data_IF_835722870122
#
_entry.id   IF_835722870122
#
_cell.length_a   1.000
_cell.length_b   1.000
_cell.length_c   1.000
_cell.angle_alpha   90.00
_cell.angle_beta   90.00
_cell.angle_gamma   90.00
#
_symmetry.space_group_name_H-M   'P 1'
#
loop_
_entity.id
_entity.type
_entity.pdbx_description
1 polymer ?
#
# COMPACT_ATOMS: atom_id res chain seq x y z
N UNK A 1 -23.24 -6.13 -4.12
CA UNK A 1 -21.87 -5.87 -4.59
C UNK A 1 -20.60 -6.89 -4.67
N UNK A 2 -20.60 -7.38 -2.96
CA UNK A 2 -19.55 -8.92 -3.35
C UNK A 2 -19.51 -9.44 -3.97
N UNK A 3 -20.79 -10.02 -4.03
CA UNK A 3 -21.32 -11.15 -5.51
C UNK A 3 -20.90 -10.40 -6.96
N UNK A 4 -21.79 -9.48 -7.14
CA UNK A 4 -21.25 -8.92 -8.69
C UNK A 4 -19.84 -9.07 -8.86
N UNK A 5 -18.82 -8.17 -8.31
CA UNK A 5 -17.17 -8.20 -8.42
C UNK A 5 -16.56 -9.79 -8.40
N UNK A 6 -17.05 -10.42 -7.73
CA UNK A 6 -16.56 -11.78 -7.64
C UNK A 6 -16.81 -12.81 -9.21
N UNK A 7 -18.31 -12.57 -9.25
CA UNK A 7 -18.48 -13.14 -10.66
C UNK A 7 -18.32 -12.03 -11.84
N UNK A 8 -17.80 -10.95 -11.86
CA UNK A 8 -16.94 -9.79 -12.58
C UNK A 8 -15.60 -10.79 -13.05
N UNK A 9 -14.74 -11.14 -11.85
CA UNK A 9 -13.71 -11.73 -11.52
C UNK A 9 -13.50 -12.43 -12.31
N UNK A 10 -14.29 -13.81 -11.78
CA UNK A 10 -14.44 -14.94 -12.61
C UNK A 10 -14.88 -15.03 -14.53
N UNK A 11 -15.58 -14.02 -14.95
CA UNK A 11 -15.46 -13.64 -16.03
C UNK A 11 -14.78 -12.91 -16.67
N UNK A 12 -14.06 -11.94 -16.22
CA UNK A 12 -12.92 -11.53 -16.51
C UNK A 12 -11.76 -12.61 -16.79
N UNK A 13 -11.61 -13.03 -16.50
CA UNK A 13 -10.33 -14.68 -16.22
C UNK A 13 -10.61 -15.61 -17.27
N UNK A 14 -11.93 -15.96 -17.81
CA UNK A 14 -12.32 -16.95 -18.79
C UNK A 14 -12.50 -16.10 -20.06
N UNK A 15 -13.41 -14.83 -20.05
CA UNK A 15 -13.88 -14.50 -21.42
C UNK A 15 -13.10 -12.70 -21.64
N UNK A 16 -12.48 -12.49 -20.75
CA UNK A 16 -12.28 -11.05 -20.34
C UNK A 16 -13.27 -10.13 -20.95
N UNK A 17 -14.43 -10.30 -19.75
CA UNK A 17 -15.27 -9.55 -20.12
C UNK A 17 -15.69 -9.06 -19.15
N UNK A 18 -16.95 -7.83 -18.70
CA UNK A 18 -17.63 -7.74 -17.44
C UNK A 18 -19.08 -8.32 -17.66
N UNK A 19 -19.79 -8.55 -16.56
CA UNK A 19 -21.52 -9.03 -16.62
C UNK A 19 -21.96 -8.27 -17.28
N UNK A 20 -22.40 -8.24 -18.37
CA UNK A 20 -23.32 -7.67 -19.02
C UNK A 20 -22.70 -6.75 -20.51
N UNK A 21 -21.37 -7.02 -20.96
CA UNK A 21 -21.10 -6.34 -21.59
C UNK A 21 -20.56 -7.21 -22.91
N UNK A 22 -20.75 -6.88 -24.25
CA UNK A 22 -20.49 -7.81 -24.91
C UNK A 22 -18.88 -7.64 -25.69
N UNK A 23 -17.97 -6.62 -25.51
CA UNK A 23 -16.84 -6.21 -25.99
C UNK A 23 -15.59 -6.67 -25.04
N UNK A 24 -14.46 -6.85 -25.48
CA UNK A 24 -13.41 -7.71 -25.13
C UNK A 24 -12.94 -6.11 -24.02
N UNK A 25 -13.06 -6.77 -22.98
CA UNK A 25 -12.30 -5.35 -21.67
C UNK A 25 -10.88 -5.17 -21.62
N UNK A 26 -9.86 -4.07 -21.35
CA UNK A 26 -8.60 -3.88 -21.26
C UNK A 26 -7.78 -4.66 -20.31
N UNK A 27 -6.93 -5.79 -20.24
CA UNK A 27 -6.25 -6.02 -19.36
C UNK A 27 -6.24 -5.59 -17.92
N UNK A 28 -6.07 -4.43 -18.13
CA UNK A 28 -6.10 -3.94 -16.59
C UNK A 28 -7.46 -3.76 -16.11
N UNK A 29 -8.56 -4.17 -16.59
CA UNK A 29 -9.87 -3.86 -15.36
C UNK A 29 -9.67 -5.26 -14.91
N UNK A 30 -9.54 -6.65 -14.85
CA UNK A 30 -8.96 -7.43 -14.10
C UNK A 30 -8.38 -6.75 -12.82
N UNK A 31 -7.54 -6.09 -13.15
CA UNK A 31 -6.45 -5.63 -12.18
C UNK A 31 -7.32 -4.70 -11.02
N UNK A 32 -7.76 -4.04 -11.25
CA UNK A 32 -8.82 -3.29 -10.33
C UNK A 32 -9.68 -3.79 -9.67
N UNK A 33 -10.39 -4.85 -10.37
CA UNK A 33 -11.50 -5.92 -9.39
C UNK A 33 -10.82 -6.50 -8.34
N UNK A 34 -9.71 -6.72 -8.97
CA UNK A 34 -8.97 -7.56 -7.58
C UNK A 34 -8.35 -6.69 -6.67
N UNK A 35 -7.64 -5.95 -7.30
CA UNK A 35 -7.90 -4.89 -5.58
C UNK A 35 -8.50 -4.39 -5.02
N UNK A 36 -9.93 -4.38 -5.68
CA UNK A 36 -11.08 -3.97 -5.15
C UNK A 36 -11.78 -5.33 -4.20
N UNK A 37 -11.71 -6.30 -4.89
CA UNK A 37 -11.69 -7.74 -3.35
C UNK A 37 -10.70 -7.75 -2.80
N UNK A 38 -9.63 -7.30 -2.76
CA UNK A 38 -8.14 -7.08 -2.01
C UNK A 38 -9.43 -6.80 -0.90
N UNK A 39 -9.29 -5.20 -0.97
CA UNK A 39 -9.43 -4.51 -0.25
C UNK A 39 -10.99 -4.37 0.61
N UNK A 40 -11.85 -5.30 -0.38
CA UNK A 40 -12.89 -5.67 0.27
C UNK A 40 -12.86 -6.70 1.51
N UNK A 41 -12.20 -7.56 1.47
CA UNK A 41 -11.78 -8.71 1.98
C UNK A 41 -10.99 -8.04 3.59
N UNK A 42 -9.97 -7.82 2.88
CA UNK A 42 -9.32 -6.71 4.13
C UNK A 42 -9.54 -6.01 5.19
N UNK A 43 -11.36 -5.53 4.89
CA UNK A 43 -12.03 -4.81 5.79
C UNK A 43 -12.92 -5.78 6.19
N UNK A 44 -12.89 -6.81 5.57
CA UNK A 44 -13.89 -8.18 6.49
C UNK A 44 -13.09 -8.47 7.81
N UNK A 45 -11.71 -8.60 7.32
CA UNK A 45 -10.80 -8.91 8.64
C UNK A 45 -10.32 -10.53 7.93
N UNK A 46 -10.57 -10.65 6.31
CA UNK A 46 -10.17 -12.01 6.33
C UNK A 46 -8.66 -11.55 5.28
N UNK A 47 -7.60 -11.17 5.87
CA UNK A 47 -6.49 -10.89 5.54
C UNK A 47 -5.77 -11.33 4.32
N UNK A 48 -6.03 -13.26 4.53
CA UNK A 48 -5.50 -14.11 3.88
C UNK A 48 -5.85 -14.11 2.80
N UNK A 49 -7.34 -13.72 2.20
CA UNK A 49 -7.80 -13.95 0.80
C UNK A 49 -7.41 -12.67 0.77
N UNK A 50 -7.48 -11.10 1.00
CA UNK A 50 -6.78 -10.23 0.55
C UNK A 50 -5.51 -10.10 0.43
N UNK A 51 -4.09 -10.89 0.93
CA UNK A 51 -3.43 -11.08 0.50
C UNK A 51 -3.42 -12.01 -0.82
N UNK A 52 -4.04 -13.05 -1.41
CA UNK A 52 -4.36 -13.31 -2.17
C UNK A 52 -4.31 -12.56 -3.43
N UNK A 53 -5.62 -12.16 -3.07
CA UNK A 53 -6.08 -11.07 -4.57
C UNK A 53 -5.01 -10.07 -4.86
N UNK A 54 -4.23 -9.56 -3.76
CA UNK A 54 -3.25 -8.05 -4.31
C UNK A 54 -1.90 -8.91 -4.56
N UNK A 55 -1.61 -10.14 -3.99
CA UNK A 55 -0.65 -10.42 -5.42
C UNK A 55 -0.82 -11.48 -6.43
N UNK A 56 -1.99 -11.69 -7.00
CA UNK A 56 -2.52 -12.06 -8.10
C UNK A 56 -2.64 -10.56 -9.04
N UNK A 57 -2.84 -9.43 -8.30
CA UNK A 57 -2.66 -8.13 -8.98
C UNK A 57 -1.67 -7.86 -9.50
N UNK A 58 -0.54 -7.81 -8.58
CA UNK A 58 1.21 -7.62 -8.77
C UNK A 58 1.47 -8.48 -9.66
N UNK A 59 1.23 -9.82 -9.68
CA UNK A 59 1.46 -10.58 -10.85
C UNK A 59 0.83 -9.66 -12.33
N UNK A 60 -0.09 -9.29 -12.60
CA UNK A 60 -0.62 -8.58 -13.65
C UNK A 60 0.22 -7.23 -13.97
N UNK A 61 0.67 -6.50 -12.86
CA UNK A 61 1.57 -5.55 -12.91
C UNK A 61 2.30 -5.08 -11.77
N UNK A 62 3.35 -5.68 -11.71
CA UNK A 62 3.98 -5.04 -10.23
C UNK A 62 4.26 -3.48 -10.59
N UNK A 63 4.29 -2.85 -11.49
CA UNK A 63 4.84 -1.56 -11.14
C UNK A 63 3.50 -0.48 -10.78
N UNK A 64 2.56 -0.88 -10.52
CA UNK A 64 1.11 -0.25 -9.89
C UNK A 64 1.63 0.25 -8.67
N UNK A 65 2.01 1.32 -8.04
CA UNK A 65 2.43 1.81 -6.65
C UNK A 65 1.27 1.68 -5.94
N UNK A 66 -0.41 1.70 -6.33
CA UNK A 66 -1.49 1.49 -5.24
C UNK A 66 -1.56 0.25 -5.02
N UNK A 67 -0.94 -0.68 -5.51
CA UNK A 67 -1.07 -2.43 -4.85
C UNK A 67 0.24 -2.03 -3.82
N UNK A 68 1.13 -2.47 -4.04
CA UNK A 68 2.09 -2.13 -3.25
C UNK A 68 1.31 -1.50 -1.67
N UNK A 69 0.48 -0.10 -1.34
CA UNK A 69 0.38 0.94 -0.48
C UNK A 69 -0.56 -0.30 -0.31
N UNK A 70 -1.67 -0.93 -1.13
CA UNK A 70 -3.05 -1.51 -0.53
C UNK A 70 -2.35 -2.82 0.02
N UNK A 71 -1.15 -3.71 -0.14
CA UNK A 71 -0.84 -4.60 0.20
C UNK A 71 -0.30 -4.30 1.71
N UNK A 72 0.50 -3.65 1.55
CA UNK A 72 1.12 -3.08 2.48
C UNK A 72 0.02 -2.53 3.90
N UNK A 73 -1.30 -2.27 3.88
CA UNK A 73 -2.09 -1.83 4.26
C UNK A 73 -2.83 -3.00 5.07
N UNK A 74 -2.82 -4.50 4.14
CA UNK A 74 -3.34 -5.64 4.35
C UNK A 74 -2.68 -6.34 5.33
N UNK A 75 -1.13 -5.94 5.13
CA UNK A 75 -0.13 -6.63 6.12
C UNK A 75 -0.37 -5.99 7.37
N UNK A 76 -0.31 -4.57 7.65
CA UNK A 76 -0.65 -3.91 9.21
C UNK A 76 -2.10 -4.44 9.74
N UNK A 77 -3.29 -4.53 8.74
CA UNK A 77 -4.10 -5.10 9.68
C UNK A 77 -4.32 -6.92 9.98
N UNK A 78 -3.41 -7.39 9.18
CA UNK A 78 -2.98 -8.80 10.04
C UNK A 78 -1.69 -8.49 10.93
N UNK A 79 -1.66 -7.48 11.56
CA UNK A 79 -0.71 -7.33 12.69
C UNK A 79 1.05 -7.69 11.91
N UNK A 80 1.41 -7.64 10.78
CA UNK A 80 2.83 -7.62 10.33
C UNK A 80 3.28 -6.26 10.23
N UNK A 81 3.71 -5.94 10.77
CA UNK A 81 3.73 -4.50 10.25
C UNK A 81 5.75 -4.25 9.50
N UNK A 82 6.22 -5.08 10.21
CA UNK A 82 7.61 -5.79 9.00
C UNK A 82 7.57 -5.96 7.46
N UNK A 83 6.46 -6.73 7.23
CA UNK A 83 6.35 -6.95 5.83
C UNK A 83 5.42 -5.40 5.12
N UNK A 84 4.24 -5.04 6.31
CA UNK A 84 4.21 -4.29 5.80
C UNK A 84 5.01 -2.44 5.99
N UNK A 85 5.70 -2.64 6.19
CA UNK A 85 7.26 -1.31 6.17
C UNK A 85 7.56 -2.02 4.90
N UNK A 86 8.13 -3.05 4.19
CA UNK A 86 8.66 -3.21 3.22
C UNK A 86 8.03 -3.30 1.84
N UNK A 87 6.89 -3.18 1.83
CA UNK A 87 5.74 -3.26 0.89
C UNK A 87 6.07 -1.32 0.71
N UNK A 88 5.76 -0.77 1.60
CA UNK A 88 6.05 0.65 1.53
C UNK A 88 7.17 1.49 0.67
N UNK A 89 8.02 1.09 1.52
CA UNK A 89 9.33 0.75 0.62
C UNK A 89 9.27 0.65 -0.33
N UNK A 90 8.88 -0.81 -1.14
CA UNK A 90 9.09 -0.69 -2.26
C UNK A 90 8.08 0.27 -2.90
N UNK A 91 7.14 1.02 -2.81
CA UNK A 91 6.35 1.89 -3.27
C UNK A 91 7.04 3.27 -3.02
N UNK A 92 8.00 3.57 -2.41
CA UNK A 92 8.69 4.93 -2.26
C UNK A 92 9.81 4.75 -2.78
N UNK A 93 10.33 3.50 -3.18
CA UNK A 93 11.76 3.38 -4.40
C UNK A 93 11.15 3.70 -5.70
N UNK A 94 9.73 3.05 -6.01
CA UNK A 94 8.97 3.91 -7.30
C UNK A 94 9.23 4.91 -7.83
N UNK A 95 9.09 5.59 -7.17
CA UNK A 95 8.89 7.17 -6.95
C UNK A 95 9.40 7.78 -5.73
N UNK A 96 10.42 8.16 -6.16
CA UNK A 96 11.54 9.01 -4.99
C UNK A 96 11.42 10.20 -4.73
N UNK A 97 10.47 10.86 -5.72
CA UNK A 97 10.22 12.14 -5.89
C UNK A 97 8.81 12.91 -4.66
N UNK A 98 8.03 11.60 -4.73
CA UNK A 98 6.91 11.86 -4.18
C UNK A 98 7.08 11.67 -2.44
N UNK A 99 6.60 13.00 -2.06
CA UNK A 99 6.78 13.27 -0.76
C UNK A 99 5.64 12.53 -0.18
N UNK A 100 4.39 11.97 -0.29
CA UNK A 100 3.15 10.84 0.28
C UNK A 100 4.00 9.54 0.40
N UNK A 101 4.24 9.16 -0.72
CA UNK A 101 4.96 7.75 -0.45
C UNK A 101 6.11 7.56 0.40
N UNK A 102 7.14 8.66 0.77
CA UNK A 102 7.99 8.76 1.64
C UNK A 102 7.42 8.98 3.11
N UNK A 103 6.46 9.98 3.23
CA UNK A 103 5.60 9.88 4.60
C UNK A 103 5.41 8.55 4.81
N UNK A 104 4.31 7.98 3.97
CA UNK A 104 4.03 6.33 4.33
C UNK A 104 4.99 5.28 4.39
N UNK A 105 6.25 5.13 3.72
CA UNK A 105 7.43 4.54 4.15
C UNK A 105 7.96 4.75 5.70
N UNK A 106 8.23 6.28 6.21
CA UNK A 106 8.54 6.13 7.41
C UNK A 106 7.34 6.09 8.30
N UNK A 107 6.14 6.41 8.33
CA UNK A 107 5.07 5.96 8.87
C UNK A 107 5.08 4.29 9.59
N UNK A 108 5.23 4.06 8.41
CA UNK A 108 5.28 2.15 8.60
C UNK A 108 6.36 1.80 8.92
N UNK A 109 7.81 2.38 8.69
CA UNK A 109 8.86 2.05 9.45
C UNK A 109 8.79 2.07 10.90
N UNK A 110 7.97 3.21 11.32
CA UNK A 110 7.75 3.45 12.72
C UNK A 110 7.02 2.46 13.42
N UNK A 111 6.01 2.37 12.58
CA UNK A 111 4.76 1.36 13.26
C UNK A 111 5.82 0.19 13.21
N UNK A 112 6.51 -0.44 12.49
CA UNK A 112 7.58 -1.91 12.72
C UNK A 112 8.75 -1.72 13.79
N UNK A 113 8.79 -0.94 14.39
CA UNK A 113 9.81 -0.34 15.61
C UNK A 113 11.15 0.13 14.50
N UNK A 114 11.30 0.42 12.72
CA UNK A 114 12.62 0.30 12.03
C UNK A 114 12.94 2.03 12.29
N UNK A 115 13.28 2.73 13.69
CA UNK A 115 13.53 4.06 13.74
C UNK A 115 14.48 4.58 13.02
N UNK A 116 15.64 4.08 13.31
CA UNK A 116 16.99 4.88 12.52
C UNK A 116 16.46 4.31 11.01
N UNK A 117 15.90 3.82 10.14
CA UNK A 117 15.71 4.13 8.53
C UNK A 117 14.62 5.10 8.37
N UNK A 118 14.04 4.83 9.43
CA UNK A 118 12.49 6.11 9.65
C UNK A 118 12.76 7.66 9.40
N UNK A 119 13.86 7.69 10.74
CA UNK A 119 14.83 9.32 10.92
C UNK A 119 15.68 9.28 9.46
N UNK A 120 16.27 8.66 8.71
CA UNK A 120 17.43 8.63 7.66
C UNK A 120 16.20 9.17 6.57
N UNK A 121 14.81 8.50 6.62
CA UNK A 121 14.40 8.92 5.02
C UNK A 121 13.00 9.93 5.76
N UNK A 122 13.03 10.08 6.47
CA UNK A 122 11.94 11.48 6.66
C UNK A 122 12.99 12.97 6.45
N UNK A 123 14.11 12.94 6.76
CA UNK A 123 15.40 14.35 6.54
C UNK A 123 15.04 14.28 4.98
N UNK A 124 14.59 13.38 3.93
CA UNK A 124 14.97 13.63 2.46
C UNK A 124 14.48 14.71 1.80
N UNK A 125 13.33 15.23 2.25
CA UNK A 125 12.76 16.67 1.90
C UNK A 125 12.59 17.11 3.15
N UNK A 126 13.63 17.62 3.95
CA UNK A 126 13.56 18.46 4.89
C UNK A 126 14.67 19.88 4.29
N UNK A 127 14.44 20.38 4.34
CA UNK A 127 15.42 21.80 3.70
C UNK A 127 17.00 21.95 4.39
N UNK A 128 17.30 21.99 5.35
CA UNK A 128 17.93 21.79 6.39
C UNK A 128 19.05 20.87 6.76
N UNK A 129 18.86 19.79 6.07
CA UNK A 129 19.34 18.31 5.72
C UNK A 129 19.17 17.89 7.29
N UNK A 130 20.33 17.00 7.95
CA UNK A 130 19.95 16.40 9.13
C UNK A 130 20.28 17.30 10.14
N UNK A 131 19.54 18.47 10.36
CA UNK A 131 19.51 19.14 11.74
C UNK A 131 18.22 18.15 12.02
N UNK A 132 18.10 17.50 13.32
CA UNK A 132 16.80 16.52 14.31
C UNK A 132 15.94 17.54 14.74
N UNK A 133 15.71 18.96 14.76
CA UNK A 133 15.03 19.73 15.20
C UNK A 133 13.74 20.33 13.94
N UNK A 134 14.73 19.96 12.82
CA UNK A 134 13.62 20.70 11.79
C UNK A 134 12.65 20.11 11.55
N UNK A 135 12.25 19.12 12.10
CA UNK A 135 10.59 18.02 12.49
C UNK A 135 9.60 18.75 13.33
N UNK A 136 10.60 19.09 14.10
CA UNK A 136 9.89 19.52 15.32
C UNK A 136 9.32 21.17 14.79
N UNK A 137 10.45 21.67 14.50
CA UNK A 137 10.23 23.15 13.84
C UNK A 137 9.13 23.34 12.79
N UNK A 138 9.07 22.57 12.00
CA UNK A 138 7.87 22.39 11.18
C UNK A 138 6.60 22.04 11.76
N UNK A 139 6.67 21.80 13.12
CA UNK A 139 5.41 20.99 13.62
C UNK A 139 5.19 19.72 12.78
N UNK A 140 5.43 18.78 12.79
CA UNK A 140 5.47 17.62 12.22
C UNK A 140 4.87 16.75 12.68
N UNK A 141 3.72 17.01 13.46
CA UNK A 141 3.14 16.55 14.63
C UNK A 141 2.64 14.67 14.56
N UNK A 142 2.47 14.64 13.10
CA UNK A 142 2.42 13.05 12.92
C UNK A 142 3.44 11.70 12.72
N UNK A 143 4.21 12.86 12.82
CA UNK A 143 5.94 12.10 12.87
C UNK A 143 6.08 11.77 14.28
N UNK A 144 6.05 12.77 15.28
CA UNK A 144 6.20 13.20 16.77
C UNK A 144 5.45 12.17 17.32
N UNK A 145 4.59 11.61 17.12
CA UNK A 145 3.29 11.13 17.63
C UNK A 145 3.45 9.48 17.64
N UNK A 146 4.03 9.32 16.09
CA UNK A 146 4.30 7.68 15.66
C UNK A 146 5.54 7.54 16.19
N UNK A 147 6.76 8.31 16.12
CA UNK A 147 7.73 8.04 16.83
C UNK A 147 8.23 7.96 18.31
N UNK A 148 7.12 8.72 18.93
CA UNK A 148 6.53 8.10 20.34
C UNK A 148 5.75 7.01 20.62
N UNK A 149 5.29 6.57 19.94
CA UNK A 149 4.60 4.85 19.92
C UNK A 149 5.46 4.23 19.59
N UNK A 150 6.66 4.19 18.40
CA UNK A 150 7.37 2.74 18.39
C UNK A 150 7.73 2.84 19.78
N UNK A 151 8.64 1.75 19.85
CA UNK A 151 9.05 1.00 21.01
C UNK A 151 10.41 0.75 20.55
#
# INVERSE_FOLDING_TARGET
MEEVMVQNLERLRSEQKLVGEDEVDPPVTVLWVLEYLANHFDRKGDSLRALQLIDEALDYTPTVIDLHLTKARIYKHAGDFQKASDECETARKMDLADRFLNTMSVKYMLRADRRQPAESTVTLFSKDGDNPNNLFDMQCMWYEIEFGRSC
#
